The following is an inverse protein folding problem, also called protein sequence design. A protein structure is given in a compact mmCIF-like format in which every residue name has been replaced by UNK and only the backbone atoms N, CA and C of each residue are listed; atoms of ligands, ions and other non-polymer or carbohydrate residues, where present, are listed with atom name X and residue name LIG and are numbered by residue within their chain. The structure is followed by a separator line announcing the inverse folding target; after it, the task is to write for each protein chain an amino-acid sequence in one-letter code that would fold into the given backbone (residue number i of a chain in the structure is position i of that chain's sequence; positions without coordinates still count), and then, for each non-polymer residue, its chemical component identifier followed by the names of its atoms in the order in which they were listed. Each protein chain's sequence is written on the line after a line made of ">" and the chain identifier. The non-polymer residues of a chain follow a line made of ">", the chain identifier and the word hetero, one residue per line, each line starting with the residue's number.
data_IF_753111302137
#
_entry.id   IF_753111302137
#
_cell.length_a   1.000
_cell.length_b   1.000
_cell.length_c   1.000
_cell.angle_alpha   90.00
_cell.angle_beta   90.00
_cell.angle_gamma   90.00
#
_symmetry.space_group_name_H-M   'P 1'
#
loop_
_entity.id
_entity.type
_entity.pdbx_description
1 polymer ?
#
# COMPACT_ATOMS: atom_id res chain seq x y z
N UNK A 1 8.83 31.86 -7.28
CA UNK A 1 7.58 31.79 -7.63
C UNK A 1 6.46 30.83 -8.41
N UNK A 2 5.74 30.77 -7.35
CA UNK A 2 4.69 29.16 -7.43
C UNK A 2 4.19 29.20 -8.43
N UNK A 3 3.91 27.84 -9.03
CA UNK A 3 3.63 27.31 -10.11
C UNK A 3 2.40 27.62 -10.46
N UNK A 4 1.06 28.64 -9.21
CA UNK A 4 0.36 29.68 -9.45
C UNK A 4 0.98 30.91 -10.72
N UNK A 5 2.06 31.52 -10.74
CA UNK A 5 2.43 32.62 -11.18
C UNK A 5 2.57 32.29 -12.58
N UNK A 6 3.29 30.95 -12.26
CA UNK A 6 3.95 30.50 -14.19
C UNK A 6 2.13 30.00 -15.12
N UNK A 7 1.47 29.61 -14.18
CA UNK A 7 0.28 29.50 -15.09
C UNK A 7 -0.22 30.26 -15.33
N UNK A 8 -0.79 31.45 -14.46
CA UNK A 8 -1.61 32.60 -14.70
C UNK A 8 -0.81 33.44 -15.82
N UNK A 9 0.34 33.52 -16.16
CA UNK A 9 1.31 34.12 -17.42
C UNK A 9 1.18 33.21 -18.55
N UNK A 10 1.10 32.32 -18.46
CA UNK A 10 0.96 31.37 -19.74
C UNK A 10 -0.18 31.33 -20.27
N UNK A 11 -1.35 31.55 -19.20
CA UNK A 11 -2.80 31.71 -19.72
C UNK A 11 -2.77 32.85 -20.49
N UNK A 12 -2.53 34.15 -19.68
CA UNK A 12 -2.39 35.09 -19.93
C UNK A 12 -1.96 35.52 -21.75
N UNK A 13 -0.95 34.70 -21.64
CA UNK A 13 -0.16 35.02 -23.17
C UNK A 13 -0.57 33.79 -24.11
N UNK A 14 -1.43 32.86 -24.07
CA UNK A 14 -2.06 32.08 -24.92
C UNK A 14 -3.70 32.80 -25.31
N UNK A 15 -4.10 33.67 -24.26
CA UNK A 15 -5.41 34.25 -24.52
C UNK A 15 -4.83 35.38 -25.45
N UNK A 16 -3.45 36.36 -25.41
CA UNK A 16 -3.39 37.00 -25.98
C UNK A 16 -3.18 36.52 -27.49
N UNK A 17 -2.32 35.49 -27.48
CA UNK A 17 -1.80 34.85 -28.95
C UNK A 17 -3.45 34.33 -29.75
N UNK A 18 -4.56 33.96 -28.63
CA UNK A 18 -5.43 33.78 -29.89
C UNK A 18 -6.37 34.88 -30.06
N UNK A 19 -6.33 35.60 -29.04
CA UNK A 19 -7.45 37.27 -29.73
C UNK A 19 -6.11 38.01 -30.97
N UNK A 20 -4.85 37.81 -31.00
CA UNK A 20 -4.21 38.47 -32.09
C UNK A 20 -4.27 37.99 -33.39
N UNK A 21 -4.50 36.57 -33.46
CA UNK A 21 -4.82 35.89 -34.61
C UNK A 21 -6.23 36.48 -34.73
N UNK A 22 -7.60 35.74 -34.09
CA UNK A 22 -8.79 36.21 -34.50
C UNK A 22 -8.47 37.02 -35.01
N UNK A 23 -8.30 38.61 -34.39
CA UNK A 23 -8.45 40.50 -34.35
C UNK A 23 -7.80 41.05 -35.41
N UNK A 24 -6.33 39.86 -36.05
CA UNK A 24 -5.50 40.49 -36.61
C UNK A 24 -5.63 39.54 -38.35
N UNK A 25 -4.86 38.56 -37.83
CA UNK A 25 -5.01 37.51 -39.40
C UNK A 25 -6.47 37.13 -39.59
N UNK A 26 -7.08 36.62 -39.08
CA UNK A 26 -8.47 36.12 -39.21
C UNK A 26 -9.55 37.16 -39.80
N UNK A 27 -9.45 38.36 -38.88
CA UNK A 27 -10.60 39.22 -39.53
C UNK A 27 -9.91 40.23 -41.10
N UNK A 28 -8.68 40.13 -41.09
CA UNK A 28 -8.12 40.95 -42.32
C UNK A 28 -8.52 39.84 -43.55
N UNK A 29 -8.78 38.12 -43.06
CA UNK A 29 -9.00 37.51 -44.31
C UNK A 29 -10.38 37.13 -44.68
N UNK A 30 -11.19 37.76 -43.69
CA UNK A 30 -12.85 37.98 -43.63
C UNK A 30 -13.48 39.04 -43.37
N UNK A 31 -13.21 40.56 -43.94
CA UNK A 31 -13.49 41.62 -43.74
C UNK A 31 -14.75 41.69 -43.38
N UNK A 32 -15.65 41.21 -44.27
CA UNK A 32 -17.16 41.26 -44.23
C UNK A 32 -17.76 40.26 -43.53
N UNK A 33 -17.02 39.09 -42.61
CA UNK A 33 -17.58 38.18 -42.00
C UNK A 33 -17.55 36.76 -42.63
N UNK A 34 -17.93 35.98 -41.85
CA UNK A 34 -18.37 34.77 -42.08
C UNK A 34 -20.05 34.65 -43.06
N UNK A 35 -19.96 34.33 -43.81
CA UNK A 35 -20.99 33.63 -44.56
C UNK A 35 -20.98 32.09 -44.84
N UNK A 36 -21.74 31.75 -43.06
CA UNK A 36 -22.35 30.40 -43.01
C UNK A 36 -23.25 29.62 -43.21
N UNK A 37 -23.26 28.79 -44.66
CA UNK A 37 -24.71 28.33 -44.61
C UNK A 37 -25.40 28.05 -43.52
N UNK A 38 -26.77 27.79 -43.10
CA UNK A 38 -27.74 26.91 -41.76
C UNK A 38 -26.82 25.99 -41.46
N UNK A 39 -26.54 24.81 -42.74
CA UNK A 39 -25.65 23.42 -42.29
C UNK A 39 -24.28 23.90 -42.10
N UNK A 40 -23.87 23.97 -42.50
CA UNK A 40 -22.25 24.44 -42.15
C UNK A 40 -22.37 24.86 -40.68
N UNK A 41 -22.99 26.25 -40.33
CA UNK A 41 -23.46 26.57 -39.14
C UNK A 41 -23.96 25.42 -37.74
N UNK A 42 -24.92 24.62 -37.80
CA UNK A 42 -25.12 23.65 -36.99
C UNK A 42 -24.16 22.56 -36.67
N UNK A 43 -23.52 22.22 -37.95
CA UNK A 43 -22.52 21.11 -38.15
C UNK A 43 -21.48 21.42 -37.59
N UNK A 44 -21.10 22.97 -37.98
CA UNK A 44 -19.73 23.28 -36.66
C UNK A 44 -19.68 23.17 -35.50
N UNK A 45 -21.16 24.20 -34.47
CA UNK A 45 -21.58 24.36 -33.70
C UNK A 45 -21.40 22.48 -32.97
N UNK A 46 -22.03 21.56 -33.59
CA UNK A 46 -21.52 20.25 -32.70
C UNK A 46 -20.46 19.68 -32.90
N UNK A 47 -19.46 20.22 -34.01
CA UNK A 47 -18.36 19.43 -33.89
C UNK A 47 -17.84 20.01 -32.68
N UNK A 48 -17.94 21.61 -32.76
CA UNK A 48 -17.03 22.43 -31.67
C UNK A 48 -17.44 22.06 -30.36
N UNK A 49 -18.92 21.19 -29.89
CA UNK A 49 -19.46 21.03 -28.87
C UNK A 49 -19.17 19.85 -28.35
N UNK A 50 -19.09 19.10 -29.23
CA UNK A 50 -18.19 17.24 -29.40
C UNK A 50 -16.04 17.60 -28.79
N UNK A 51 -15.73 18.23 -29.59
CA UNK A 51 -14.44 18.79 -29.43
C UNK A 51 -14.15 19.03 -27.85
N UNK A 52 -14.95 20.13 -27.49
CA UNK A 52 -14.94 20.78 -26.17
C UNK A 52 -14.90 19.63 -25.07
N UNK A 53 -16.21 18.57 -25.16
CA UNK A 53 -16.72 17.38 -24.12
C UNK A 53 -15.43 16.58 -24.54
N UNK A 54 -14.98 16.19 -25.50
CA UNK A 54 -14.10 15.39 -25.50
C UNK A 54 -12.15 16.07 -25.15
N UNK A 55 -11.61 17.47 -25.46
CA UNK A 55 -10.83 17.82 -24.43
C UNK A 55 -11.22 17.61 -22.73
N UNK A 56 -12.17 18.25 -22.37
CA UNK A 56 -12.81 18.44 -20.99
C UNK A 56 -12.59 16.80 -20.73
N UNK A 57 -13.25 15.64 -21.33
CA UNK A 57 -13.08 14.26 -20.64
C UNK A 57 -11.71 13.82 -20.44
N UNK A 58 -10.96 14.28 -21.30
CA UNK A 58 -9.68 13.43 -21.58
C UNK A 58 -8.68 14.47 -20.20
N UNK A 59 -8.72 15.88 -20.15
CA UNK A 59 -8.01 16.84 -19.68
C UNK A 59 -8.81 16.04 -17.64
N UNK A 60 -9.94 15.98 -17.71
CA UNK A 60 -10.20 15.56 -16.57
C UNK A 60 -9.93 14.33 -16.11
N UNK A 61 -9.48 13.23 -17.07
CA UNK A 61 -8.88 11.76 -17.09
C UNK A 61 -7.65 11.84 -16.22
N UNK A 62 -6.94 13.02 -17.17
CA UNK A 62 -5.32 13.52 -16.51
C UNK A 62 -5.31 13.83 -15.23
N UNK A 63 -5.99 15.25 -14.26
CA UNK A 63 -6.27 15.29 -13.67
C UNK A 63 -7.00 14.87 -12.53
N UNK A 64 -7.97 13.68 -12.88
CA UNK A 64 -8.42 13.50 -11.46
C UNK A 64 -7.84 11.94 -11.34
N UNK A 65 -6.57 12.23 -9.94
CA UNK A 65 -6.20 11.13 -9.47
C UNK A 65 -7.54 10.12 -9.31
N UNK A 66 -7.72 9.05 -9.74
CA UNK A 66 -8.61 8.26 -9.39
C UNK A 66 -8.43 7.83 -7.79
N UNK A 67 -8.75 8.41 -6.97
CA UNK A 67 -8.96 7.73 -5.89
C UNK A 67 -9.27 6.60 -5.68
N UNK A 68 -8.39 5.30 -5.81
CA UNK A 68 -8.59 4.14 -6.04
C UNK A 68 -9.14 3.85 -4.04
N UNK A 69 -10.38 4.13 -3.78
CA UNK A 69 -10.93 3.19 -2.66
C UNK A 69 -10.47 2.10 -2.75
N UNK A 70 -9.72 1.40 -1.89
CA UNK A 70 -9.09 -0.34 -2.30
C UNK A 70 -10.32 -1.16 -2.61
N UNK A 71 -11.70 -0.80 -1.95
CA UNK A 71 -12.83 -1.54 -2.41
C UNK A 71 -13.95 -0.70 -3.24
N UNK A 72 -14.72 -1.62 -3.75
CA UNK A 72 -15.68 -0.81 -4.78
C UNK A 72 -16.96 -0.61 -3.97
N UNK A 73 -17.18 -0.73 -2.86
CA UNK A 73 -18.49 -0.85 -2.20
C UNK A 73 -18.32 -1.08 0.01
N UNK A 74 -19.10 -0.47 0.37
CA UNK A 74 -19.08 -1.04 2.02
C UNK A 74 -19.19 -2.63 1.91
N UNK A 75 -19.99 -2.99 1.60
CA UNK A 75 -20.17 -4.30 1.21
C UNK A 75 -18.54 -5.63 1.02
N UNK A 76 -18.02 -4.91 0.04
CA UNK A 76 -16.61 -5.23 -0.54
C UNK A 76 -15.80 -5.70 1.09
N UNK A 77 -15.71 -3.41 1.59
CA UNK A 77 -14.97 -3.71 2.28
C UNK A 77 -15.24 -4.68 3.73
N UNK A 78 -16.51 -5.14 4.10
CA UNK A 78 -17.05 -6.21 5.32
C UNK A 78 -16.26 -7.30 4.62
N UNK A 79 -16.97 -7.10 3.16
CA UNK A 79 -16.42 -9.17 3.08
C UNK A 79 -14.83 -9.23 2.76
N UNK A 80 -14.39 -7.89 2.80
CA UNK A 80 -12.67 -8.18 3.16
C UNK A 80 -11.90 -7.33 4.29
N UNK A 81 -12.72 -8.08 5.45
CA UNK A 81 -12.11 -7.46 6.49
C UNK A 81 -11.22 -8.42 7.25
N UNK A 82 -11.17 -9.22 6.99
CA UNK A 82 -10.08 -10.20 7.23
C UNK A 82 -9.27 -10.62 5.36
N UNK A 83 -8.74 -10.19 4.93
CA UNK A 83 -7.92 -10.11 3.53
C UNK A 83 -7.88 -11.48 3.42
N UNK A 84 -7.93 -12.38 1.99
CA UNK A 84 -8.03 -13.39 1.58
C UNK A 84 -6.09 -13.80 1.45
N UNK A 85 -6.07 -14.87 2.25
CA UNK A 85 -4.58 -15.51 2.24
C UNK A 85 -3.35 -14.84 0.75
N UNK A 86 -4.22 -15.76 -0.57
CA UNK A 86 -3.41 -15.40 -2.07
C UNK A 86 -3.87 -13.58 -2.06
N UNK A 87 -4.69 -12.98 -1.46
CA UNK A 87 -4.24 -11.46 -1.78
C UNK A 87 -3.44 -10.56 -0.35
N UNK A 88 -2.94 -11.54 0.26
CA UNK A 88 -1.97 -10.77 1.38
C UNK A 88 -0.97 -10.00 0.99
N UNK A 89 -0.52 -8.73 1.01
CA UNK A 89 0.53 -8.13 0.68
C UNK A 89 1.69 -8.60 1.02
N UNK A 90 2.77 -8.68 0.00
CA UNK A 90 3.99 -9.18 0.33
C UNK A 90 4.76 -8.51 0.01
N UNK A 91 6.15 -8.18 1.02
CA UNK A 91 7.07 -7.36 0.95
C UNK A 91 8.16 -8.49 1.09
N UNK A 92 9.28 -8.37 0.44
CA UNK A 92 10.72 -9.28 0.36
C UNK A 92 11.87 -8.31 0.58
N UNK A 93 12.90 -8.57 1.21
CA UNK A 93 14.28 -7.99 0.71
C UNK A 93 14.76 -8.95 -0.29
N UNK A 94 14.43 -9.96 -0.12
CA UNK A 94 15.22 -11.29 -1.11
C UNK A 94 15.20 -10.84 -2.28
N UNK A 95 16.46 -11.88 -3.15
CA UNK A 95 16.36 -11.64 -4.27
C UNK A 95 15.55 -13.07 -4.55
N UNK A 96 15.84 -13.76 -3.76
CA UNK A 96 15.08 -15.19 -4.24
C UNK A 96 14.65 -15.64 -2.51
N UNK A 97 13.22 -15.92 -2.48
CA UNK A 97 12.82 -16.34 -1.20
C UNK A 97 13.36 -17.22 -0.65
N UNK A 98 13.14 -17.33 0.96
CA UNK A 98 14.10 -18.21 1.56
C UNK A 98 12.72 -19.52 1.87
N UNK A 99 11.77 -19.99 1.00
CA UNK A 99 11.10 -21.03 0.75
C UNK A 99 12.31 -22.07 0.49
N UNK A 100 13.17 -22.20 -0.44
CA UNK A 100 13.59 -23.46 -0.95
C UNK A 100 14.66 -23.27 -0.05
N UNK A 101 15.00 -22.61 1.27
CA UNK A 101 15.96 -22.84 2.73
C UNK A 101 15.70 -24.24 3.25
N UNK A 102 16.62 -24.45 3.25
CA UNK A 102 16.75 -26.17 4.10
C UNK A 102 16.24 -26.17 5.37
N UNK A 103 16.32 -24.69 6.11
CA UNK A 103 16.45 -24.57 7.45
C UNK A 103 14.73 -24.01 7.91
N UNK A 104 13.93 -23.72 6.75
CA UNK A 104 12.70 -23.60 6.77
C UNK A 104 11.46 -24.55 6.79
N UNK A 105 11.87 -25.53 6.59
CA UNK A 105 11.31 -27.08 5.87
C UNK A 105 10.58 -27.22 7.54
N UNK A 106 9.11 -27.71 7.25
CA UNK A 106 8.57 -28.07 8.80
C UNK A 106 9.32 -28.95 9.94
N UNK A 107 10.08 -29.91 8.96
CA UNK A 107 11.16 -31.28 9.43
C UNK A 107 12.01 -31.00 10.41
N UNK A 108 12.58 -29.84 9.91
CA UNK A 108 13.93 -29.44 9.98
C UNK A 108 14.15 -27.94 11.07
N UNK A 109 12.97 -27.41 10.56
CA UNK A 109 12.78 -26.16 11.40
C UNK A 109 13.16 -26.30 12.67
N UNK A 110 13.61 -24.74 13.54
CA UNK A 110 13.49 -24.67 14.97
C UNK A 110 13.53 -23.12 15.52
N UNK A 111 12.57 -23.35 16.32
CA UNK A 111 12.95 -22.04 16.97
C UNK A 111 13.73 -22.12 18.20
N UNK A 112 15.02 -21.14 18.25
CA UNK A 112 15.84 -21.60 19.69
C UNK A 112 15.68 -19.85 20.36
N UNK A 113 15.27 -20.05 21.77
CA UNK A 113 15.15 -19.19 22.78
C UNK A 113 16.67 -19.45 24.01
N UNK A 114 17.68 -18.42 23.67
CA UNK A 114 18.80 -18.16 24.76
C UNK A 114 18.56 -16.58 24.56
N UNK A 115 20.25 -16.35 25.27
CA UNK A 115 20.94 -15.14 25.65
C UNK A 115 20.43 -15.05 27.22
N UNK A 116 20.14 -14.12 27.48
CA UNK A 116 19.95 -13.76 29.11
C UNK A 116 18.52 -14.25 29.64
N UNK A 117 18.88 -15.90 29.58
CA UNK A 117 18.05 -17.05 29.83
C UNK A 117 18.17 -18.07 31.03
N UNK A 118 17.64 -18.09 31.65
CA UNK A 118 18.17 -19.29 32.93
C UNK A 118 18.34 -21.21 31.77
N UNK A 119 17.47 -21.17 31.25
CA UNK A 119 16.90 -22.28 30.64
C UNK A 119 17.04 -21.84 29.20
N UNK A 120 17.88 -21.93 28.16
CA UNK A 120 17.63 -21.88 26.30
C UNK A 120 17.37 -23.02 26.18
N UNK A 121 16.18 -23.18 25.38
CA UNK A 121 15.41 -23.89 24.95
C UNK A 121 15.68 -23.82 23.11
N UNK A 122 14.74 -25.15 22.64
CA UNK A 122 14.98 -25.43 21.58
C UNK A 122 13.84 -26.16 20.88
N UNK A 123 12.56 -26.09 19.88
CA UNK A 123 11.32 -26.47 19.87
C UNK A 123 11.32 -26.65 18.60
N UNK A 124 10.99 -28.25 18.17
CA UNK A 124 10.68 -28.02 16.78
C UNK A 124 9.55 -27.71 16.26
N UNK A 125 9.28 -27.29 15.20
CA UNK A 125 8.30 -26.81 14.67
C UNK A 125 6.82 -28.11 15.28
N UNK A 126 6.43 -28.76 15.57
CA UNK A 126 6.06 -30.01 15.43
C UNK A 126 5.75 -29.78 17.47
N UNK A 127 6.91 -28.64 18.11
CA UNK A 127 6.30 -28.69 19.52
C UNK A 127 5.73 -27.53 19.85
N UNK A 128 6.26 -26.58 18.94
CA UNK A 128 5.86 -25.60 18.81
C UNK A 128 4.04 -24.70 18.59
N UNK A 129 3.94 -25.52 17.44
CA UNK A 129 2.08 -25.97 17.13
C UNK A 129 1.51 -26.71 18.16
N UNK A 130 2.27 -27.19 18.84
CA UNK A 130 1.35 -28.54 20.12
C UNK A 130 1.61 -27.10 21.54
N UNK A 131 1.78 -25.83 21.49
CA UNK A 131 1.59 -25.25 22.83
C UNK A 131 0.39 -25.06 22.50
N UNK A 132 0.18 -24.00 24.30
CA UNK A 132 -0.99 -23.71 23.98
C UNK A 132 -1.47 -22.20 22.70
N UNK A 133 -2.23 -22.36 21.82
CA UNK A 133 -1.98 -21.20 21.20
C UNK A 133 -3.36 -20.29 21.14
N UNK A 134 -3.06 -18.99 20.92
CA UNK A 134 -3.80 -17.94 20.55
C UNK A 134 -4.29 -17.10 19.81
N UNK A 135 -5.59 -17.11 19.18
CA UNK A 135 -6.02 -15.99 18.29
C UNK A 135 -5.53 -14.41 18.10
N UNK A 136 -5.20 -13.69 17.22
CA UNK A 136 -4.75 -12.38 17.18
C UNK A 136 -5.40 -12.05 16.27
N UNK A 137 -5.75 -11.56 15.54
CA UNK A 137 -6.76 -10.34 14.64
C UNK A 137 -6.26 -9.00 14.23
N UNK A 138 -5.26 -9.07 13.34
CA UNK A 138 -4.36 -7.98 13.50
C UNK A 138 -4.01 -6.99 12.12
N UNK A 139 -4.23 -6.16 11.79
CA UNK A 139 -3.74 -5.49 10.83
C UNK A 139 -2.21 -5.40 10.61
N UNK A 140 -1.37 -5.67 9.66
CA UNK A 140 0.09 -5.41 9.12
C UNK A 140 0.30 -4.57 8.32
N UNK A 141 0.81 -3.45 8.47
CA UNK A 141 1.02 -2.14 7.02
C UNK A 141 2.30 -2.05 7.05
N UNK A 142 2.93 -1.93 5.73
CA UNK A 142 4.25 -1.79 5.58
C UNK A 142 4.42 -0.05 5.95
N UNK A 143 5.39 0.03 6.59
CA UNK A 143 6.19 2.02 6.81
C UNK A 143 6.45 2.41 5.11
N UNK A 144 6.52 1.79 3.93
CA UNK A 144 5.97 2.50 2.96
C UNK A 144 5.05 2.67 2.01
N UNK A 145 3.88 2.11 2.81
CA UNK A 145 2.10 1.94 2.44
C UNK A 145 2.25 3.76 2.44
N UNK A 146 1.67 3.73 0.98
CA UNK A 146 0.93 5.42 0.70
C UNK A 146 -0.87 5.51 1.55
N UNK A 147 -0.90 6.79 1.59
CA UNK A 147 -2.52 7.44 2.18
C UNK A 147 -3.05 6.55 0.88
N UNK A 148 -4.10 5.57 1.03
CA UNK A 148 -5.07 4.81 0.03
C UNK A 148 -4.14 4.04 -0.82
N UNK A 149 -3.12 3.18 -0.16
CA UNK A 149 -1.98 2.05 -0.91
C UNK A 149 -2.98 0.73 -0.59
N UNK A 150 -2.10 0.00 -1.05
CA UNK A 150 -1.81 -1.42 -1.06
C UNK A 150 -1.22 -2.74 0.06
N UNK A 151 -0.56 -1.68 0.82
CA UNK A 151 0.90 -2.49 1.50
C UNK A 151 0.25 -2.66 2.98
N UNK A 152 -1.13 -3.01 2.84
CA UNK A 152 -1.79 -3.06 4.14
C UNK A 152 -3.29 -4.23 4.07
N UNK A 153 -2.46 -5.18 5.52
CA UNK A 153 -3.82 -6.33 4.99
C UNK A 153 -3.95 -6.98 6.69
N UNK A 154 -5.06 -7.48 6.60
CA UNK A 154 -5.65 -7.87 8.21
C UNK A 154 -5.85 -9.31 8.34
N UNK A 155 -5.39 -9.91 9.04
CA UNK A 155 -5.56 -11.42 9.40
C UNK A 155 -5.59 -12.11 10.46
N UNK A 156 -7.02 -13.15 10.75
CA UNK A 156 -6.34 -14.08 11.87
C UNK A 156 -4.92 -14.68 12.08
N UNK A 157 -4.26 -13.90 13.01
CA UNK A 157 -3.18 -14.71 13.55
C UNK A 157 -3.30 -16.24 14.71
N UNK A 158 -2.62 -17.49 14.47
CA UNK A 158 -2.99 -18.50 15.25
C UNK A 158 -1.32 -18.48 15.68
N UNK A 159 -1.09 -18.59 17.07
CA UNK A 159 0.36 -18.72 17.16
C UNK A 159 0.45 -18.47 18.61
N UNK A 160 1.83 -19.16 19.70
CA UNK A 160 1.73 -19.15 20.86
C UNK A 160 2.36 -17.33 21.54
N UNK A 161 1.62 -17.32 22.58
CA UNK A 161 2.44 -16.19 23.51
C UNK A 161 3.62 -15.96 23.63
N UNK A 162 4.44 -15.07 22.96
CA UNK A 162 5.82 -14.80 22.93
C UNK A 162 6.34 -14.71 24.40
N UNK A 163 5.43 -14.11 25.69
CA UNK A 163 5.66 -14.19 27.26
C UNK A 163 5.79 -15.49 27.70
N UNK A 164 4.71 -15.84 26.55
CA UNK A 164 4.89 -17.86 27.50
C UNK A 164 6.20 -18.29 27.21
N UNK A 165 6.79 -18.38 26.23
CA UNK A 165 8.41 -18.54 25.63
C UNK A 165 9.48 -18.03 26.65
N UNK A 166 9.41 -16.85 26.96
CA UNK A 166 10.53 -16.02 27.58
C UNK A 166 10.26 -16.72 28.65
N UNK A 167 8.75 -16.42 29.53
CA UNK A 167 8.28 -17.00 31.07
C UNK A 167 8.96 -18.43 31.35
N UNK A 168 8.76 -19.24 30.49
CA UNK A 168 9.38 -20.63 30.13
C UNK A 168 11.02 -20.98 30.52
N UNK A 169 11.45 -19.96 29.70
CA UNK A 169 13.14 -20.08 29.27
C UNK A 169 13.56 -19.22 30.60
N UNK A 170 12.76 -18.89 31.81
CA UNK A 170 13.72 -17.86 32.70
C UNK A 170 14.27 -16.87 32.28
N UNK A 171 13.91 -16.04 31.38
CA UNK A 171 14.50 -14.22 30.88
C UNK A 171 14.81 -13.39 32.49
N UNK A 172 16.02 -13.27 32.00
CA UNK A 172 16.61 -12.34 33.45
C UNK A 172 16.07 -11.01 33.66
N UNK A 173 15.73 -10.88 34.63
CA UNK A 173 14.75 -9.66 35.10
C UNK A 173 15.67 -8.16 34.63
N UNK A 174 17.20 -8.55 34.18
CA UNK A 174 17.59 -7.11 33.81
C UNK A 174 17.78 -7.17 31.99
N UNK A 175 17.03 -7.91 31.87
CA UNK A 175 17.05 -7.79 30.24
C UNK A 175 16.13 -7.16 29.31
N UNK A 176 16.57 -6.05 29.23
CA UNK A 176 15.59 -4.43 28.10
C UNK A 176 15.41 -5.02 26.84
N UNK A 177 15.98 -6.19 25.78
CA UNK A 177 15.64 -6.03 24.48
C UNK A 177 15.14 -7.53 24.46
N UNK A 178 14.43 -8.02 22.77
CA UNK A 178 14.73 -9.66 22.51
C UNK A 178 14.65 -8.82 20.71
N UNK A 179 15.77 -10.03 20.90
CA UNK A 179 16.42 -9.75 19.34
C UNK A 179 16.08 -10.81 18.76
N UNK A 180 15.34 -11.20 17.39
CA UNK A 180 15.13 -11.92 16.59
C UNK A 180 15.94 -12.03 15.59
N UNK A 181 16.33 -13.49 14.81
CA UNK A 181 17.01 -13.55 14.06
C UNK A 181 16.15 -14.71 13.22
N UNK A 182 16.63 -14.54 11.81
CA UNK A 182 15.65 -15.21 10.68
C UNK A 182 16.24 -15.92 10.06
N UNK A 183 16.17 -16.98 9.61
CA UNK A 183 16.86 -17.92 8.75
C UNK A 183 17.86 -17.48 7.28
N UNK A 184 17.28 -15.98 6.99
CA UNK A 184 17.64 -15.28 6.04
C UNK A 184 18.48 -14.41 6.46
N UNK A 185 18.42 -14.62 7.53
CA UNK A 185 19.82 -13.24 7.88
C UNK A 185 19.16 -12.22 8.61
N UNK A 186 17.90 -11.90 8.35
CA UNK A 186 17.34 -10.70 9.03
C UNK A 186 17.39 -10.89 10.12
N UNK A 187 17.74 -9.49 11.31
CA UNK A 187 17.14 -9.75 12.47
C UNK A 187 16.47 -8.08 12.75
N UNK A 188 15.85 -8.36 13.86
CA UNK A 188 14.78 -6.96 14.57
C UNK A 188 14.84 -7.39 15.93
N UNK A 189 14.62 -5.76 16.57
CA UNK A 189 14.29 -5.82 17.85
C UNK A 189 13.45 -5.32 18.30
N UNK A 190 13.05 -5.94 19.65
CA UNK A 190 11.53 -5.18 20.40
C UNK A 190 12.01 -5.11 21.71
N UNK A 191 11.86 -3.79 22.34
CA UNK A 191 11.34 -3.73 23.95
C UNK A 191 11.18 -4.57 24.60
N UNK A 192 11.17 -5.56 25.67
CA UNK A 192 10.92 -5.88 26.72
C UNK A 192 9.52 -5.81 26.86
N UNK A 193 9.01 -4.39 27.39
CA UNK A 193 7.88 -5.08 27.55
C UNK A 193 6.62 -4.74 26.39
N UNK A 194 7.18 -4.94 24.75
CA UNK A 194 6.45 -5.46 23.78
C UNK A 194 6.40 -6.80 23.55
N UNK A 195 7.88 -7.43 23.73
CA UNK A 195 8.06 -8.96 23.88
C UNK A 195 6.67 -10.04 24.67
N UNK A 196 6.72 -8.67 26.30
CA UNK A 196 5.84 -9.57 27.14
C UNK A 196 4.40 -9.08 26.77
N UNK A 197 4.05 -8.17 25.78
CA UNK A 197 2.54 -8.07 25.76
C UNK A 197 1.26 -9.06 25.59
N UNK A 198 0.48 -9.31 26.05
CA UNK A 198 -0.32 -10.57 25.85
C UNK A 198 -0.53 -11.03 23.97
N UNK A 199 -0.66 -9.35 23.22
CA UNK A 199 -0.60 -9.43 21.91
C UNK A 199 0.36 -9.83 21.12
N UNK A 200 1.46 -9.68 21.82
CA UNK A 200 2.84 -10.55 21.01
C UNK A 200 2.85 -11.96 20.90
N UNK A 201 2.78 -12.50 19.65
CA UNK A 201 2.95 -14.05 19.72
C UNK A 201 3.95 -14.46 18.67
N UNK A 202 4.16 -15.60 18.54
CA UNK A 202 5.05 -15.91 17.42
C UNK A 202 3.93 -17.11 16.76
N UNK A 203 3.66 -16.20 15.86
CA UNK A 203 2.51 -16.99 14.58
C UNK A 203 3.20 -18.63 14.00
N UNK A 204 2.35 -18.92 13.44
CA UNK A 204 2.37 -20.00 13.37
C UNK A 204 1.33 -20.33 12.40
N UNK A 205 0.11 -19.99 12.18
CA UNK A 205 -1.10 -20.32 10.87
C UNK A 205 -1.11 -18.91 10.90
N UNK A 206 -1.69 -18.48 9.64
CA UNK A 206 -2.72 -17.69 9.02
C UNK A 206 -3.74 -17.66 8.37
N UNK A 207 -5.09 -17.19 9.21
CA UNK A 207 -6.60 -17.80 8.48
C UNK A 207 -6.98 -19.10 8.53
#
# INVERSE_FOLDING_TARGET
>A
PTLATLSQLLGAWIYAAVLDHILIDVAAEYPEGFSLSRRQFLVGSVLAVLATALAFYGLASLAAQKGRLVFASIQEMFAKEVTPTSEFYVVTKNLIDPDLHPDVRAGTWRLTVGGMVANPASYAYAQLTGLAAVNEFVTLECVSNEVGGNLISTADWTGVRLSALLQSAGVDPTADWVVFTCADGYTAAIPMPKAMDPATIVAFQMN
#
